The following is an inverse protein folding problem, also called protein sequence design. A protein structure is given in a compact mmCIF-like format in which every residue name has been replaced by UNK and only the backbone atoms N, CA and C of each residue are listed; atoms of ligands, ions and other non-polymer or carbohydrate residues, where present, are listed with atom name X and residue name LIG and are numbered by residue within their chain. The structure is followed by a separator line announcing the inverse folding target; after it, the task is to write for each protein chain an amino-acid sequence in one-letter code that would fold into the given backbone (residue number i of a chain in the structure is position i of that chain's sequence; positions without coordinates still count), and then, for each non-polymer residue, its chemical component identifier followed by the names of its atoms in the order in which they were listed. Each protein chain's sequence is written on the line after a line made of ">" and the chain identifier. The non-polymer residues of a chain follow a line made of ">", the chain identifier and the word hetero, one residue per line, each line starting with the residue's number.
data_IF_303191452812
#
_entry.id   IF_303191452812
#
_cell.length_a   1.000
_cell.length_b   1.000
_cell.length_c   1.000
_cell.angle_alpha   90.00
_cell.angle_beta   90.00
_cell.angle_gamma   90.00
#
_symmetry.space_group_name_H-M   'P 1'
#
loop_
_entity.id
_entity.type
_entity.pdbx_description
1 polymer ?
#
# COMPACT_ATOMS: atom_id res chain seq x y z
N UNK A 1 -10.12 17.44 -1.95
CA UNK A 1 -11.31 17.41 -3.26
C UNK A 1 -12.49 18.18 -3.19
N UNK A 2 -12.76 18.47 -1.97
CA UNK A 2 -14.26 19.29 -1.75
C UNK A 2 -15.01 18.28 -1.12
N UNK A 3 -14.93 16.81 -1.44
CA UNK A 3 -15.54 16.20 -1.22
C UNK A 3 -15.63 15.93 0.41
N UNK A 4 -16.44 15.69 1.00
CA UNK A 4 -16.87 15.26 2.36
C UNK A 4 -17.33 13.96 2.14
N UNK A 5 -16.59 12.73 3.26
CA UNK A 5 -16.72 11.67 3.30
C UNK A 5 -18.01 11.16 3.56
N UNK A 6 -18.90 12.11 4.81
CA UNK A 6 -20.22 11.84 4.90
C UNK A 6 -21.31 11.65 4.26
N UNK A 7 -20.88 12.95 2.65
CA UNK A 7 -22.18 12.37 1.97
C UNK A 7 -21.88 11.04 0.81
N UNK A 8 -20.91 10.08 1.26
CA UNK A 8 -21.00 9.01 0.98
C UNK A 8 -21.23 7.66 1.30
N UNK A 9 -21.44 6.54 0.61
CA UNK A 9 -21.64 5.28 0.97
C UNK A 9 -20.76 4.31 0.75
N UNK A 10 -19.97 3.67 1.21
CA UNK A 10 -18.24 3.11 0.53
C UNK A 10 -18.58 1.49 0.82
N UNK A 11 -19.29 0.92 -0.34
CA UNK A 11 -18.84 -0.39 -0.28
C UNK A 11 -17.61 -1.18 -0.83
N UNK A 12 -17.04 -1.87 -0.18
CA UNK A 12 -16.07 -2.83 -0.18
C UNK A 12 -16.75 -4.24 -0.44
N UNK A 13 -16.03 -5.05 -1.56
CA UNK A 13 -15.84 -6.16 -1.79
C UNK A 13 -14.66 -7.07 -1.93
N UNK A 14 -14.50 -7.62 -1.65
CA UNK A 14 -13.17 -8.94 -1.34
C UNK A 14 -13.74 -9.93 -2.20
N UNK A 15 -13.36 -10.08 -3.68
CA UNK A 15 -13.49 -10.71 -4.50
C UNK A 15 -13.18 -12.45 -4.39
N UNK A 16 -13.92 -13.29 -4.52
CA UNK A 16 -13.60 -14.90 -4.61
C UNK A 16 -12.93 -15.26 -2.88
N UNK A 17 -13.85 -15.01 -2.03
CA UNK A 17 -13.30 -15.12 -0.68
C UNK A 17 -13.71 -15.97 0.43
N UNK A 18 -13.45 -16.86 0.97
CA UNK A 18 -13.57 -17.29 1.58
C UNK A 18 -13.66 -16.84 3.55
N UNK A 19 -13.67 -16.00 3.05
CA UNK A 19 -13.26 -15.10 4.99
C UNK A 19 -12.11 -14.53 4.41
N UNK A 20 -12.38 -13.12 5.04
CA UNK A 20 -10.73 -12.67 5.23
C UNK A 20 -10.56 -12.37 6.84
N UNK A 21 -9.16 -13.21 7.02
CA UNK A 21 -8.85 -12.23 8.26
C UNK A 21 -7.24 -11.48 8.68
N UNK A 22 -7.58 -11.12 9.46
CA UNK A 22 -6.41 -10.20 10.01
C UNK A 22 -6.76 -8.61 9.10
N UNK A 23 -5.63 -7.91 9.40
CA UNK A 23 -5.57 -6.68 9.33
C UNK A 23 -4.79 -6.39 8.03
N UNK A 24 -4.07 -7.16 7.50
CA UNK A 24 -2.57 -7.14 6.60
C UNK A 24 -3.60 -6.65 4.91
N UNK A 25 -4.54 -6.16 4.63
CA UNK A 25 -5.39 -6.08 3.69
C UNK A 25 -5.50 -3.83 3.77
N UNK A 26 -5.23 -3.33 5.17
CA UNK A 26 -5.70 -2.50 4.99
C UNK A 26 -5.16 -1.16 4.47
N UNK A 27 -4.34 -1.91 3.76
CA UNK A 27 -3.36 -0.65 3.03
C UNK A 27 -4.32 -1.36 1.22
N UNK A 28 -4.28 -1.92 0.96
CA UNK A 28 -5.54 -2.41 -0.29
C UNK A 28 -6.87 -1.40 -0.10
N UNK A 29 -7.41 -1.51 1.13
CA UNK A 29 -8.85 -1.07 1.26
C UNK A 29 -8.59 0.32 1.40
N UNK A 30 -7.69 1.14 1.61
CA UNK A 30 -7.26 2.63 1.53
C UNK A 30 -7.13 2.74 0.26
N UNK A 31 -6.00 2.00 -0.83
CA UNK A 31 -5.92 2.68 -1.46
C UNK A 31 -7.20 2.29 -2.61
N UNK A 32 -8.07 1.51 -2.77
CA UNK A 32 -9.29 0.88 -3.52
C UNK A 32 -10.40 2.18 -3.32
N UNK A 33 -10.62 2.83 -1.70
CA UNK A 33 -11.06 3.65 -1.72
C UNK A 33 -10.93 4.99 -2.12
N UNK A 34 -9.41 5.29 -2.14
CA UNK A 34 -8.61 6.56 -2.52
C UNK A 34 -8.90 6.43 -3.96
N UNK A 35 -8.83 5.83 -4.62
CA UNK A 35 -8.78 5.86 -6.04
C UNK A 35 -10.21 5.65 -6.22
N UNK A 36 -11.35 5.30 -6.13
CA UNK A 36 -12.64 5.33 -6.24
C UNK A 36 -12.91 7.23 -5.75
N UNK A 37 -12.45 7.26 -4.73
CA UNK A 37 -12.58 8.94 -4.51
C UNK A 37 -12.15 9.85 -5.57
N UNK A 38 -11.04 9.85 -5.76
CA UNK A 38 -10.18 10.47 -6.72
C UNK A 38 -10.58 9.87 -8.21
N UNK A 39 -11.30 9.29 -8.48
CA UNK A 39 -11.58 8.69 -9.86
C UNK A 39 -10.00 8.88 -10.44
N UNK A 40 -9.24 7.99 -9.85
CA UNK A 40 -7.74 7.98 -10.08
C UNK A 40 -7.61 6.59 -10.30
N UNK A 41 -7.31 5.48 -11.76
CA UNK A 41 -6.77 4.00 -11.50
C UNK A 41 -5.66 3.66 -11.19
N UNK A 42 -5.93 2.25 -11.06
CA UNK A 42 -5.02 1.66 -9.90
C UNK A 42 -3.67 0.48 -10.67
N UNK A 43 -3.05 0.56 -11.01
CA UNK A 43 -2.05 -0.18 -11.43
C UNK A 43 -2.40 -2.15 -11.43
N UNK A 44 -2.71 -2.52 -12.33
CA UNK A 44 -3.29 -3.90 -11.93
C UNK A 44 -1.79 -4.80 -12.35
N UNK A 45 -1.12 -4.40 -12.53
CA UNK A 45 0.30 -5.32 -12.47
C UNK A 45 0.87 -5.38 -11.40
N UNK A 46 0.53 -4.68 -10.08
CA UNK A 46 0.96 -4.67 -8.78
C UNK A 46 0.48 -5.15 -7.92
N UNK A 47 0.90 -5.93 -7.16
CA UNK A 47 0.26 -6.93 -5.71
C UNK A 47 0.40 -5.49 -4.43
N UNK A 48 0.03 -5.63 -3.23
CA UNK A 48 0.51 -4.87 -1.84
C UNK A 48 -0.38 -5.88 -0.64
N UNK A 49 0.66 -5.74 0.19
CA UNK A 49 0.05 -6.21 1.74
C UNK A 49 0.49 -5.31 2.97
N UNK A 50 0.06 -5.04 3.46
CA UNK A 50 0.49 -4.17 4.80
C UNK A 50 -1.04 -3.85 5.95
N UNK A 51 -0.31 -3.87 7.00
CA UNK A 51 -1.11 -3.12 8.10
C UNK A 51 -1.33 -1.48 7.72
N UNK A 52 -2.69 -0.63 8.61
CA UNK A 52 -2.15 1.02 8.38
C UNK A 52 -2.89 1.09 9.58
N UNK A 53 -1.78 1.92 10.19
CA UNK A 53 -2.35 3.29 11.43
C UNK A 53 -3.17 4.18 11.41
N UNK A 54 -3.95 4.50 11.94
CA UNK A 54 -5.47 5.80 11.66
C UNK A 54 -4.34 6.84 11.41
N UNK A 55 -2.71 6.73 11.93
CA UNK A 55 -1.69 8.05 11.63
C UNK A 55 -1.46 7.92 9.64
N UNK A 56 -1.58 6.74 9.30
CA UNK A 56 -0.96 6.76 7.72
C UNK A 56 0.15 5.56 7.77
N UNK A 57 1.03 5.28 8.85
CA UNK A 57 2.12 4.51 8.91
C UNK A 57 1.46 3.28 8.13
N UNK A 58 2.19 2.77 7.77
CA UNK A 58 1.92 1.23 7.14
C UNK A 58 2.74 0.05 7.76
N UNK A 59 2.41 -0.74 8.76
CA UNK A 59 2.37 -1.83 9.77
C UNK A 59 2.92 -3.23 9.47
N UNK A 60 3.80 -3.86 9.76
CA UNK A 60 4.41 -4.69 9.87
C UNK A 60 3.14 -6.36 9.56
N UNK A 61 3.07 -7.17 8.96
CA UNK A 61 1.97 -8.37 8.71
C UNK A 61 2.75 -9.34 8.91
N UNK A 62 2.19 -10.28 9.14
CA UNK A 62 2.40 -11.92 9.37
C UNK A 62 2.43 -12.37 8.10
N UNK A 63 3.74 -13.72 7.46
CA UNK A 63 3.80 -14.76 6.91
C UNK A 63 4.27 -13.73 5.13
N UNK A 64 4.59 -12.24 5.32
CA UNK A 64 5.50 -11.54 4.29
C UNK A 64 6.03 -12.28 3.31
N UNK A 65 7.13 -13.32 3.23
CA UNK A 65 7.78 -14.28 1.88
C UNK A 65 6.57 -14.52 1.61
N UNK A 66 5.55 -15.50 1.95
CA UNK A 66 4.66 -16.41 1.35
C UNK A 66 3.86 -15.44 0.70
N UNK A 67 3.42 -14.08 1.26
CA UNK A 67 2.47 -13.14 0.35
C UNK A 67 3.15 -13.18 -1.07
N UNK A 68 4.44 -12.54 -0.90
CA UNK A 68 5.77 -12.56 -2.07
C UNK A 68 5.65 -13.40 -3.02
N UNK A 69 5.51 -14.69 -2.76
CA UNK A 69 6.04 -15.61 -3.66
C UNK A 69 4.86 -15.77 -4.32
N UNK A 70 3.22 -16.02 -3.55
CA UNK A 70 2.34 -16.27 -4.10
C UNK A 70 1.84 -14.44 -5.36
N UNK A 71 2.47 -13.83 -4.75
CA UNK A 71 2.54 -12.44 -6.17
C UNK A 71 3.24 -12.44 -7.08
N UNK A 72 4.36 -13.28 -6.84
CA UNK A 72 5.56 -13.74 -7.93
C UNK A 72 4.49 -14.80 -8.85
N UNK A 73 3.77 -16.08 -8.48
CA UNK A 73 3.09 -16.64 -8.64
C UNK A 73 2.10 -16.45 -9.71
N UNK A 74 1.38 -15.39 -9.33
CA UNK A 74 0.49 -14.81 -9.93
C UNK A 74 0.75 -14.34 -11.88
N UNK A 75 1.76 -13.94 -11.66
CA UNK A 75 2.52 -13.35 -12.81
C UNK A 75 2.83 -11.37 -12.32
N UNK A 76 1.67 -10.97 -11.33
CA UNK A 76 2.53 -9.66 -10.97
C UNK A 76 4.01 -9.32 -10.92
N UNK A 77 4.30 -7.90 -11.76
CA UNK A 77 5.77 -7.43 -11.65
C UNK A 77 6.29 -6.78 -10.51
N UNK A 78 5.06 -6.50 -9.42
CA UNK A 78 5.85 -5.55 -8.16
C UNK A 78 4.91 -5.99 -6.95
N UNK A 79 5.34 -5.69 -5.82
CA UNK A 79 4.58 -6.09 -4.63
C UNK A 79 5.18 -5.03 -3.69
N UNK A 80 4.06 -4.12 -3.12
CA UNK A 80 4.22 -3.36 -1.53
C UNK A 80 3.83 -3.74 -0.43
N UNK A 81 4.96 -3.76 0.35
CA UNK A 81 5.13 -4.36 1.41
C UNK A 81 6.14 -3.72 2.06
N UNK A 82 5.33 -3.45 3.80
CA UNK A 82 5.49 -3.00 5.08
C UNK A 82 7.24 -2.73 4.92
N UNK A 83 7.97 -1.42 5.18
CA UNK A 83 9.32 -1.62 5.12
C UNK A 83 10.07 -2.50 6.80
N UNK A 84 8.82 -2.25 7.68
CA UNK A 84 9.39 -3.51 8.99
C UNK A 84 9.57 -4.62 8.30
N UNK A 85 9.11 -5.39 7.73
CA UNK A 85 8.91 -6.51 7.14
C UNK A 85 10.45 -6.93 6.63
N UNK A 86 10.67 -6.08 5.86
CA UNK A 86 12.24 -6.57 4.78
C UNK A 86 13.41 -7.69 5.74
N UNK A 87 13.27 -7.31 6.94
CA UNK A 87 14.28 -8.61 8.13
C UNK A 87 13.73 -9.77 7.80
N UNK A 88 12.12 -9.96 7.98
CA UNK A 88 11.26 -11.29 7.40
C UNK A 88 11.55 -11.93 6.18
N UNK A 89 11.98 -11.02 5.13
CA UNK A 89 12.08 -11.43 3.89
C UNK A 89 13.00 -12.22 3.35
N UNK A 90 13.05 -13.77 3.17
CA UNK A 90 13.64 -14.69 2.90
C UNK A 90 13.24 -15.46 1.30
N UNK A 91 13.59 -14.76 0.47
CA UNK A 91 13.17 -15.23 -0.64
C UNK A 91 13.96 -16.28 -1.45
N UNK A 92 13.98 -17.01 -2.11
CA UNK A 92 14.73 -18.03 -2.72
C UNK A 92 15.10 -17.22 -4.56
N UNK A 93 16.05 -17.21 -4.87
CA UNK A 93 16.58 -16.43 -6.43
C UNK A 93 15.87 -16.23 -7.16
N UNK A 94 14.86 -17.78 -7.42
CA UNK A 94 13.76 -17.59 -8.96
C UNK A 94 12.62 -16.97 -8.10
N UNK A 95 12.55 -16.23 -7.12
CA UNK A 95 11.40 -15.40 -7.28
C UNK A 95 11.48 -13.84 -7.12
N UNK A 96 13.02 -13.48 -6.62
CA UNK A 96 13.60 -12.63 -6.79
C UNK A 96 13.67 -11.93 -7.76
N UNK A 97 13.71 -12.95 -9.39
CA UNK A 97 13.75 -12.37 -10.31
C UNK A 97 12.34 -12.01 -11.20
N UNK A 98 11.33 -12.73 -10.20
CA UNK A 98 9.86 -12.62 -11.21
C UNK A 98 9.04 -11.85 -10.46
N UNK A 99 9.85 -10.86 -9.31
CA UNK A 99 8.93 -9.97 -8.83
C UNK A 99 9.22 -8.95 -8.09
N UNK A 100 9.62 -7.55 -8.45
CA UNK A 100 10.17 -6.44 -7.23
C UNK A 100 9.55 -6.24 -5.98
N UNK A 101 10.10 -6.08 -5.30
CA UNK A 101 9.99 -5.66 -4.04
C UNK A 101 9.59 -4.36 -3.47
N UNK A 102 9.44 -3.82 -3.25
CA UNK A 102 9.04 -2.03 -2.99
C UNK A 102 8.14 -2.47 -1.65
N UNK A 103 9.37 -1.60 -0.87
CA UNK A 103 9.31 -1.41 0.87
C UNK A 103 8.81 -0.47 0.82
N UNK A 104 8.10 0.48 1.50
CA UNK A 104 7.19 1.28 2.38
C UNK A 104 7.01 1.69 4.03
N UNK A 105 7.03 3.37 4.06
CA UNK A 105 6.53 3.11 5.93
C UNK A 105 5.65 3.84 5.66
N UNK A 106 4.92 4.77 4.56
CA UNK A 106 3.77 5.58 5.06
C UNK A 106 2.32 4.99 3.53
N UNK A 107 1.13 6.05 4.09
CA UNK A 107 0.33 5.33 2.57
C UNK A 107 0.37 6.28 1.57
N UNK A 108 1.24 7.66 1.87
CA UNK A 108 1.22 8.26 0.46
C UNK A 108 2.72 7.57 -0.84
N UNK A 109 3.49 7.01 0.30
CA UNK A 109 4.72 6.00 -0.52
C UNK A 109 3.54 5.11 -1.16
N UNK A 110 2.48 4.51 -0.27
CA UNK A 110 1.61 3.40 -1.69
C UNK A 110 1.46 3.96 -2.52
N UNK A 111 0.45 4.99 -2.50
CA UNK A 111 -0.68 5.83 -3.35
C UNK A 111 0.88 6.44 -4.51
N UNK A 112 1.99 6.09 -4.14
CA UNK A 112 2.62 6.80 -5.23
C UNK A 112 3.23 6.22 -6.04
N UNK A 113 3.16 4.51 -5.52
CA UNK A 113 3.37 2.97 -6.29
C UNK A 113 2.20 2.65 -7.09
N UNK A 114 1.62 2.94 -6.46
CA UNK A 114 -0.32 2.25 -6.83
C UNK A 114 -1.24 2.81 -8.02
N UNK A 115 -0.79 3.75 -7.56
CA UNK A 115 -1.85 4.96 -8.43
C UNK A 115 -1.22 5.25 -9.93
N UNK A 116 -1.97 5.34 -11.09
CA UNK A 116 -1.39 5.42 -12.62
C UNK A 116 -1.20 6.79 -12.66
N UNK A 117 -0.22 7.53 -13.25
CA UNK A 117 0.40 8.29 -13.49
C UNK A 117 -1.17 9.17 -14.32
N UNK A 118 -1.17 10.06 -13.24
CA UNK A 118 -2.80 11.05 -14.19
C UNK A 118 -2.01 12.34 -12.83
N UNK A 119 -2.92 13.48 -13.48
CA UNK A 119 -2.69 14.41 -12.87
C UNK A 119 -2.40 14.99 -12.15
N UNK A 120 -4.36 14.84 -11.34
CA UNK A 120 -4.28 14.80 -9.76
C UNK A 120 -3.23 14.20 -9.01
N UNK A 121 -2.78 12.70 -9.63
CA UNK A 121 -1.94 12.06 -9.04
C UNK A 121 -0.24 12.81 -7.37
N UNK A 122 -0.44 13.73 -8.28
CA UNK A 122 1.19 14.43 -7.18
C UNK A 122 0.74 14.88 -6.68
N UNK A 123 -0.36 16.36 -6.83
CA UNK A 123 -1.48 16.72 -5.91
C UNK A 123 -2.14 16.25 -4.85
N UNK A 124 -2.44 14.60 -4.62
CA UNK A 124 -3.08 14.30 -4.03
C UNK A 124 -2.07 13.52 -3.11
N UNK A 125 -0.85 12.97 -3.40
CA UNK A 125 0.08 12.57 -2.58
C UNK A 125 0.99 13.12 -1.83
N UNK A 126 0.99 14.49 -2.49
CA UNK A 126 1.77 15.71 -1.57
C UNK A 126 0.90 16.73 -0.34
N UNK A 127 -0.40 16.18 -0.70
CA UNK A 127 -1.61 16.21 0.43
C UNK A 127 -1.31 15.13 1.83
N UNK A 128 -1.42 14.17 0.87
CA UNK A 128 -1.54 12.71 2.21
C UNK A 128 -0.35 12.82 2.84
N UNK A 129 1.24 13.15 2.38
CA UNK A 129 2.42 13.33 3.01
C UNK A 129 2.31 14.42 3.85
N UNK A 130 1.60 15.59 3.54
CA UNK A 130 1.44 16.65 4.36
C UNK A 130 0.67 16.63 5.84
N UNK A 131 -0.07 15.74 5.42
CA UNK A 131 -1.29 15.03 6.82
C UNK A 131 -0.47 14.17 7.68
N UNK A 132 0.41 13.11 7.24
CA UNK A 132 1.41 12.44 7.63
C UNK A 132 2.05 12.57 8.41
N UNK A 133 2.71 13.87 7.79
CA UNK A 133 3.73 14.46 8.61
C UNK A 133 3.40 15.15 9.96
N UNK A 134 2.20 15.81 9.60
CA UNK A 134 1.29 16.21 10.89
C UNK A 134 1.28 15.25 12.23
N UNK A 135 0.55 14.08 11.43
CA UNK A 135 0.31 13.56 12.57
C UNK A 135 1.73 12.48 13.14
N UNK A 136 2.45 12.26 12.40
CA UNK A 136 3.79 10.62 12.61
C UNK A 136 5.47 11.52 12.39
N UNK A 137 5.60 12.76 13.09
CA UNK A 137 6.92 13.38 12.92
C UNK A 137 8.01 12.59 12.91
N UNK A 138 7.95 11.51 13.56
CA UNK A 138 9.06 10.77 14.35
C UNK A 138 9.35 9.80 12.78
N UNK A 139 8.62 9.76 12.09
CA UNK A 139 8.46 8.70 10.70
C UNK A 139 9.79 8.90 10.08
N UNK A 140 9.91 10.59 9.52
CA UNK A 140 10.55 11.01 8.52
C UNK A 140 12.08 10.76 8.78
N UNK A 141 12.69 10.73 10.54
CA UNK A 141 13.65 10.54 10.77
C UNK A 141 14.16 9.04 10.65
N UNK A 142 13.96 8.23 10.24
CA UNK A 142 14.14 7.39 9.40
C UNK A 142 14.77 7.37 8.46
N UNK A 143 13.96 8.31 7.42
CA UNK A 143 14.22 7.68 6.40
C UNK A 143 15.12 9.00 5.72
N UNK A 144 15.37 9.79 6.83
CA UNK A 144 16.83 10.86 6.71
C UNK A 144 17.94 10.11 7.21
N UNK A 145 18.31 8.97 7.28
CA UNK A 145 19.53 8.52 8.02
C UNK A 145 19.80 7.11 7.25
N UNK A 146 19.56 7.15 6.10
CA UNK A 146 20.34 6.73 5.03
C UNK A 146 20.42 6.83 3.80
#
# INVERSE_FOLDING_TARGET
>A
TGKDISDYDIHIQFVDTHGVDGDSASITIATAIISALENIPIRQDLAMTGSLSVRGEVLPIGGVTAKIEAAARSGVKTIVVPRANMQDVLLDDRFEKMVEVLAVDTLDEVMQYALIKHEQKAGLVERLEAVIDRLTPEVQSKISLV
#
